data_IF_337285067996
#
_entry.id   IF_337285067996
#
_cell.length_a   1.000
_cell.length_b   1.000
_cell.length_c   1.000
_cell.angle_alpha   90.00
_cell.angle_beta   90.00
_cell.angle_gamma   90.00
#
_symmetry.space_group_name_H-M   'P 1'
#
loop_
_entity.id
_entity.type
_entity.pdbx_description
1 polymer ?
#
# COMPACT_ATOMS: atom_id res chain seq x y z
N UNK A 1 -0.36 -3.91 10.77
CA UNK A 1 1.46 -3.83 10.46
C UNK A 1 1.44 -3.56 8.67
N UNK A 2 2.46 -2.99 8.28
CA UNK A 2 3.15 -2.75 7.01
C UNK A 2 3.61 -3.96 6.91
N UNK A 3 3.41 -4.78 5.61
CA UNK A 3 3.91 -5.95 5.00
C UNK A 3 4.55 -5.61 3.90
N UNK A 4 5.70 -6.24 3.53
CA UNK A 4 6.52 -5.72 2.17
C UNK A 4 5.56 -6.11 1.09
N UNK A 5 5.20 -7.21 1.16
CA UNK A 5 4.16 -7.35 0.13
C UNK A 5 2.69 -6.18 -0.18
N UNK A 6 2.48 -5.17 0.72
CA UNK A 6 1.58 -4.40 0.64
C UNK A 6 1.82 -3.22 -0.86
N UNK A 7 1.00 -2.93 -1.78
CA UNK A 7 1.24 -1.91 -2.50
C UNK A 7 1.83 -0.79 -2.17
N UNK A 8 1.77 -0.41 -1.01
CA UNK A 8 2.43 1.21 -0.31
C UNK A 8 3.42 0.63 0.28
N UNK A 9 4.39 -0.67 0.66
CA UNK A 9 5.32 -0.17 1.38
C UNK A 9 6.75 -0.17 0.71
N UNK A 10 6.87 1.31 0.70
CA UNK A 10 8.30 1.22 0.12
C UNK A 10 9.47 1.96 1.40
N UNK A 11 10.05 1.19 1.60
CA UNK A 11 11.37 1.11 2.59
C UNK A 11 12.37 0.05 2.48
N UNK A 12 13.47 0.54 2.81
CA UNK A 12 14.41 0.14 2.38
C UNK A 12 14.83 -1.35 2.54
N UNK A 13 14.41 -1.71 3.54
CA UNK A 13 14.40 -3.24 3.70
C UNK A 13 13.26 -3.77 2.98
N UNK A 14 12.69 -3.12 2.74
CA UNK A 14 11.00 -3.78 1.52
C UNK A 14 11.86 -4.26 0.45
N UNK A 15 12.94 -3.24 -0.44
CA UNK A 15 13.58 -3.85 -1.46
C UNK A 15 13.72 -5.46 -1.88
N UNK A 16 14.58 -5.78 -0.67
CA UNK A 16 14.60 -7.41 -0.72
C UNK A 16 13.63 -8.22 -1.28
N UNK A 17 12.23 -7.88 -0.54
CA UNK A 17 11.16 -8.46 -0.76
C UNK A 17 10.85 -8.05 -2.29
N UNK A 18 10.89 -6.79 -2.74
CA UNK A 18 10.29 -6.47 -4.13
C UNK A 18 11.60 -7.62 -5.30
N UNK A 19 12.54 -7.37 -4.98
CA UNK A 19 13.81 -7.83 -5.83
C UNK A 19 13.39 -9.38 -5.80
N UNK A 20 12.84 -10.38 -4.84
CA UNK A 20 12.83 -11.64 -4.94
C UNK A 20 11.79 -11.96 -5.20
N UNK A 21 10.90 -10.81 -5.48
CA UNK A 21 9.39 -11.16 -6.09
C UNK A 21 9.35 -11.08 -7.22
N UNK A 22 10.56 -9.81 -7.71
CA UNK A 22 10.44 -9.82 -9.25
C UNK A 22 11.45 -10.74 -10.10
N UNK A 23 12.32 -11.49 -9.69
CA UNK A 23 12.78 -12.96 -9.64
C UNK A 23 12.11 -14.50 -9.51
N UNK A 24 10.48 -14.29 -8.79
CA UNK A 24 9.75 -15.53 -8.59
C UNK A 24 9.14 -15.27 -9.94
N UNK A 25 8.65 -16.76 -9.38
CA UNK A 25 7.26 -17.15 -11.33
C UNK A 25 6.25 -16.15 -10.51
N UNK A 26 6.01 -15.52 -9.56
CA UNK A 26 4.93 -14.99 -8.78
C UNK A 26 5.32 -13.50 -9.06
N UNK A 27 5.90 -12.60 -10.22
CA UNK A 27 5.85 -11.47 -10.66
C UNK A 27 5.43 -11.01 -11.15
N UNK A 28 3.84 -11.42 -11.74
CA UNK A 28 2.94 -11.13 -12.50
C UNK A 28 1.58 -11.06 -11.77
N UNK A 29 1.86 -11.74 -10.31
CA UNK A 29 0.64 -11.63 -9.12
C UNK A 29 0.57 -10.04 -8.42
N UNK A 30 -0.22 -9.12 -8.18
CA UNK A 30 -0.36 -8.11 -8.46
C UNK A 30 -0.03 -7.97 -6.65
N UNK A 31 0.91 -7.06 -5.91
CA UNK A 31 0.81 -6.77 -4.46
C UNK A 31 -0.18 -6.49 -3.66
N UNK A 32 -0.62 -6.65 -2.45
CA UNK A 32 -2.14 -6.54 -1.85
C UNK A 32 -2.47 -4.94 -1.77
N UNK A 33 -3.12 -4.67 -2.27
CA UNK A 33 -4.03 -3.48 -2.25
C UNK A 33 -5.02 -3.07 -0.66
N UNK A 34 -5.15 -2.28 -0.09
CA UNK A 34 -5.75 -1.64 0.96
C UNK A 34 -7.18 -2.07 0.71
N UNK A 35 -7.34 -2.64 1.65
CA UNK A 35 -9.21 -3.43 1.64
C UNK A 35 -10.09 -2.42 2.75
N UNK A 36 -9.18 -2.34 4.18
CA UNK A 36 -10.31 -1.95 5.27
C UNK A 36 -9.80 -0.74 5.28
N UNK A 37 -10.38 -0.01 6.70
CA UNK A 37 -10.44 1.35 6.77
C UNK A 37 -8.96 1.62 7.56
N UNK A 38 -8.69 0.43 8.41
CA UNK A 38 -7.56 0.82 9.02
C UNK A 38 -6.15 0.58 7.71
N UNK A 39 -6.35 -0.28 6.89
CA UNK A 39 -5.13 -0.31 5.87
C UNK A 39 -5.18 1.04 4.99
N UNK A 40 -6.12 1.62 4.16
CA UNK A 40 -6.46 2.64 3.87
C UNK A 40 -5.70 4.20 4.51
N UNK A 41 -6.26 3.74 5.91
CA UNK A 41 -5.30 5.20 6.55
C UNK A 41 -4.20 4.91 6.84
N UNK A 42 -3.21 4.02 6.98
CA UNK A 42 -2.17 3.60 6.92
C UNK A 42 -1.38 3.79 5.39
N UNK A 43 -2.37 3.25 4.57
CA UNK A 43 -1.46 3.47 3.19
C UNK A 43 -1.35 5.08 2.32
N UNK A 44 -2.44 5.60 2.84
CA UNK A 44 -2.10 7.51 2.46
C UNK A 44 -0.94 7.83 3.55
N UNK A 45 -1.39 7.41 4.71
CA UNK A 45 -0.02 7.79 5.57
C UNK A 45 1.31 7.75 4.92
N UNK A 46 1.44 6.66 4.54
CA UNK A 46 3.18 5.86 4.06
C UNK A 46 3.06 7.05 2.25
N UNK A 47 2.01 6.93 1.49
CA UNK A 47 2.27 7.94 0.45
C UNK A 47 2.70 8.90 0.44
N UNK A 48 2.05 10.10 1.27
CA UNK A 48 1.93 11.43 2.22
C UNK A 48 3.76 11.70 2.26
N UNK A 49 3.96 10.14 3.14
CA UNK A 49 5.62 10.66 3.28
C UNK A 49 6.50 10.35 2.52
N UNK A 50 6.30 9.08 1.26
CA UNK A 50 6.77 9.57 0.00
C UNK A 50 6.61 10.72 -0.46
N UNK A 51 5.68 11.43 -0.58
CA UNK A 51 5.47 12.45 -1.50
C UNK A 51 4.94 12.39 -2.57
N UNK A 52 3.84 11.48 -2.02
CA UNK A 52 2.84 10.66 -3.12
C UNK A 52 1.48 11.56 -2.86
N UNK A 53 1.52 12.75 -3.02
CA UNK A 53 0.22 13.55 -2.24
C UNK A 53 -1.13 13.02 -2.90
N UNK A 54 -0.91 13.36 -4.21
CA UNK A 54 -2.29 12.87 -5.10
C UNK A 54 -2.62 10.81 -4.70
N UNK A 55 -1.88 10.11 -4.75
CA UNK A 55 -2.50 9.09 -4.54
C UNK A 55 -3.13 8.91 -3.16
N UNK A 56 -2.52 9.86 -1.72
CA UNK A 56 -2.65 9.85 -0.43
C UNK A 56 -3.93 10.43 -0.62
N UNK A 57 -4.29 11.12 -1.30
CA UNK A 57 -5.97 12.21 -1.05
C UNK A 57 -6.96 10.64 -1.58
N UNK A 58 -6.35 9.80 -2.38
CA UNK A 58 -7.20 8.91 -3.33
C UNK A 58 -7.19 7.75 -1.82
N UNK A 59 -6.25 7.66 -1.19
CA UNK A 59 -6.51 6.12 -0.51
C UNK A 59 -7.15 6.91 0.77
N UNK A 60 -7.32 8.19 1.13
CA UNK A 60 -8.19 8.65 2.02
C UNK A 60 -9.77 8.80 1.33
N UNK A 61 -9.91 9.27 0.30
CA UNK A 61 -11.25 8.86 -0.09
C UNK A 61 -11.64 7.59 0.44
N UNK A 62 -10.90 6.70 -0.49
CA UNK A 62 -11.43 5.32 0.00
C UNK A 62 -11.05 4.50 1.63
N UNK A 63 -10.32 5.59 2.35
CA UNK A 63 -10.88 5.44 3.59
C UNK A 63 -12.11 5.91 3.98
N UNK A 64 -12.36 7.23 3.72
CA UNK A 64 -14.00 7.66 4.11
C UNK A 64 -14.96 7.01 3.52
N UNK A 65 -14.72 6.34 2.06
CA UNK A 65 -16.12 5.25 1.66
C UNK A 65 -16.17 4.11 2.87
N UNK A 66 -15.54 3.65 3.24
CA UNK A 66 -15.17 2.40 3.79
C UNK A 66 -15.56 2.40 5.18
N UNK A 67 -15.19 3.76 5.66
CA UNK A 67 -15.83 3.97 7.04
C UNK A 67 -17.48 4.44 7.13
N UNK A 68 -17.86 5.06 5.88
CA UNK A 68 -19.05 5.05 5.69
C UNK A 68 -20.14 4.02 5.21
N UNK A 69 -20.02 3.32 4.70
CA UNK A 69 -20.41 1.99 4.68
C UNK A 69 -20.33 1.18 5.93
N UNK A 70 -20.09 1.66 6.98
CA UNK A 70 -19.86 0.15 8.27
C UNK A 70 -20.67 1.16 9.01
#
# INVERSE_FOLDING_TARGET
MTKPWNSWANYPSAQFFVDAWKASPWADVPLLPARTPKQYKKKSRHERLQGKYFASIISYIGYLREKLKK
#
